data_IF_418063223497
#
_entry.id   IF_418063223497
#
_cell.length_a   1.000
_cell.length_b   1.000
_cell.length_c   1.000
_cell.angle_alpha   90.00
_cell.angle_beta   90.00
_cell.angle_gamma   90.00
#
_symmetry.space_group_name_H-M   'P 1'
#
loop_
_entity.id
_entity.type
_entity.pdbx_description
1 polymer ?
#
# COMPACT_ATOMS: atom_id res chain seq x y z
N UNK A 1 -11.93 8.20 19.51
CA UNK A 1 -11.22 7.49 18.32
C UNK A 1 -9.85 6.69 18.29
N UNK A 2 -9.12 7.15 19.82
CA UNK A 2 -7.62 6.47 19.93
C UNK A 2 -7.92 4.90 20.16
N UNK A 3 -8.58 4.17 19.99
CA UNK A 3 -8.49 2.56 20.53
C UNK A 3 -8.51 2.14 18.96
N UNK A 4 -9.13 2.41 18.08
CA UNK A 4 -8.94 1.98 16.44
C UNK A 4 -7.86 2.47 15.86
N UNK A 5 -6.92 2.89 16.13
CA UNK A 5 -5.66 3.81 15.68
C UNK A 5 -4.67 2.79 16.16
N UNK A 6 -4.58 2.66 17.42
CA UNK A 6 -3.47 1.73 18.22
C UNK A 6 -4.02 -0.10 16.96
N UNK A 7 -5.36 -0.22 16.91
CA UNK A 7 -5.46 -1.28 16.64
C UNK A 7 -5.03 -1.47 14.98
N UNK A 8 -5.17 -0.48 14.07
CA UNK A 8 -4.71 -0.33 13.20
C UNK A 8 -3.65 -0.45 12.76
N UNK A 9 -3.22 0.70 12.87
CA UNK A 9 -1.34 0.93 13.29
C UNK A 9 -0.53 -0.55 12.89
N UNK A 10 -0.90 -1.54 13.59
CA UNK A 10 0.21 -2.65 13.22
C UNK A 10 -0.31 -3.05 11.74
N UNK A 11 -1.03 -2.83 11.22
CA UNK A 11 -1.50 -3.46 9.92
C UNK A 11 -0.94 -2.60 8.56
N UNK A 12 -0.94 -1.16 8.86
CA UNK A 12 -0.51 -0.17 8.41
C UNK A 12 1.02 -0.47 8.17
N UNK A 13 1.76 -0.38 9.37
CA UNK A 13 3.16 -0.37 9.42
C UNK A 13 3.45 -1.60 8.58
N UNK A 14 2.67 -2.92 8.74
CA UNK A 14 3.21 -3.99 7.85
C UNK A 14 3.13 -3.66 6.66
N UNK A 15 1.66 -3.32 5.60
CA UNK A 15 1.39 -2.84 4.73
C UNK A 15 2.53 -1.89 4.05
N UNK A 16 3.26 -1.05 4.83
CA UNK A 16 4.43 0.04 4.45
C UNK A 16 5.50 -0.64 4.42
N UNK A 17 5.55 -1.54 4.94
CA UNK A 17 7.25 -2.22 5.31
C UNK A 17 7.29 -3.36 3.53
N UNK A 18 5.80 -3.96 3.51
CA UNK A 18 5.94 -4.77 2.32
C UNK A 18 5.91 -4.29 1.48
N UNK A 19 5.50 -2.84 0.93
CA UNK A 19 5.94 -2.06 -0.30
C UNK A 19 7.04 -1.53 -0.01
N UNK A 20 7.90 -1.11 1.17
CA UNK A 20 9.27 -0.35 0.88
C UNK A 20 10.35 -1.93 0.16
N UNK A 21 9.92 -3.25 0.74
CA UNK A 21 10.41 -4.58 0.73
C UNK A 21 10.48 -4.93 -0.52
N UNK A 22 9.59 -4.01 -1.88
CA UNK A 22 8.82 -4.48 -2.80
C UNK A 22 8.13 -5.96 -2.80
N UNK A 23 7.84 -6.36 -2.34
CA UNK A 23 6.90 -7.64 -2.05
C UNK A 23 5.18 -7.52 -1.84
N UNK A 24 5.03 -7.86 -3.79
CA UNK A 24 3.99 -7.34 -4.08
C UNK A 24 2.66 -8.29 -3.64
N UNK A 25 3.05 -9.81 -3.04
CA UNK A 25 2.35 -10.63 -2.08
C UNK A 25 1.72 -10.02 -1.18
N UNK A 26 2.80 -10.16 -0.44
CA UNK A 26 2.53 -9.73 0.92
C UNK A 26 1.53 -7.92 1.18
N UNK A 27 2.03 -7.14 0.06
CA UNK A 27 1.28 -5.80 -0.09
C UNK A 27 -0.02 -6.16 -0.70
N UNK A 28 -0.47 -7.27 -1.03
CA UNK A 28 -1.85 -7.88 -1.22
C UNK A 28 -2.75 -8.37 -0.42
N UNK A 29 -1.98 -8.94 0.48
CA UNK A 29 -2.22 -9.34 1.65
C UNK A 29 -3.61 -8.84 2.53
N UNK A 30 -3.10 -7.38 2.81
CA UNK A 30 -4.20 -6.25 3.28
C UNK A 30 -5.49 -5.90 2.84
N UNK A 31 -5.58 -6.20 1.60
CA UNK A 31 -6.83 -6.02 0.66
C UNK A 31 -7.53 -7.15 1.31
N UNK A 32 -9.11 -6.80 1.12
CA UNK A 32 -10.11 -7.73 1.34
C UNK A 32 -10.12 -8.08 -0.56
N UNK A 33 -11.29 -9.05 -0.52
CA UNK A 33 -11.85 -9.48 -1.83
C UNK A 33 -11.95 -8.80 -2.99
N UNK A 34 -12.84 -8.04 -2.41
CA UNK A 34 -13.88 -6.68 -2.98
C UNK A 34 -13.04 -5.40 -2.55
N UNK A 35 -12.02 -5.46 -2.45
CA UNK A 35 -11.59 -4.09 -2.13
C UNK A 35 -11.25 -3.02 -3.38
N UNK A 36 -11.45 -1.73 -3.02
CA UNK A 36 -11.15 -1.18 -4.37
C UNK A 36 -9.86 0.00 -3.91
N UNK A 37 -8.45 -0.01 -4.71
CA UNK A 37 -7.69 0.73 -4.52
C UNK A 37 -7.91 2.15 -5.62
N UNK A 38 -8.56 3.64 -4.85
CA UNK A 38 -8.22 4.72 -5.37
C UNK A 38 -6.76 5.54 -5.63
N UNK A 39 -6.49 5.42 -7.23
CA UNK A 39 -4.99 6.39 -6.91
C UNK A 39 -5.62 8.00 -7.16
N UNK A 40 -4.89 8.65 -6.45
CA UNK A 40 -5.35 10.38 -6.81
C UNK A 40 -4.64 10.79 -8.37
N UNK A 41 -5.89 11.01 -9.18
CA UNK A 41 -5.30 11.45 -10.55
C UNK A 41 -5.59 10.47 -11.90
N UNK A 42 -5.22 9.23 -10.97
CA UNK A 42 -5.21 7.84 -12.43
C UNK A 42 -5.87 6.68 -12.40
N UNK A 43 -6.98 7.12 -11.48
CA UNK A 43 -8.33 6.18 -11.68
C UNK A 43 -8.45 5.18 -10.64
N UNK A 44 -9.15 3.98 -10.12
CA UNK A 44 -9.58 2.86 -9.42
C UNK A 44 -9.45 1.29 -10.00
N UNK A 45 -8.87 0.59 -9.48
CA UNK A 45 -8.68 -0.59 -9.37
C UNK A 45 -9.69 -1.71 -8.61
N UNK A 46 -10.32 -2.20 -9.26
CA UNK A 46 -11.30 -2.63 -8.60
C UNK A 46 -11.46 -4.57 -8.21
N UNK A 47 -10.95 -5.01 -7.24
CA UNK A 47 -10.90 -6.39 -6.52
C UNK A 47 -9.71 -6.74 -6.38
N UNK A 48 -9.02 -7.82 -5.26
CA UNK A 48 -7.93 -7.85 -4.82
C UNK A 48 -6.83 -8.52 -5.95
N UNK A 49 -7.71 -9.22 -6.63
CA UNK A 49 -6.70 -9.94 -7.94
C UNK A 49 -6.35 -8.71 -8.77
N UNK A 50 -6.84 -7.90 -9.14
CA UNK A 50 -6.54 -6.42 -9.77
C UNK A 50 -5.87 -5.55 -9.18
N UNK A 51 -5.97 -5.76 -7.81
CA UNK A 51 -4.73 -4.90 -7.08
C UNK A 51 -3.64 -5.39 -7.22
N UNK A 52 -3.61 -7.00 -6.92
CA UNK A 52 -2.43 -7.82 -6.42
C UNK A 52 -1.22 -7.67 -8.12
N UNK A 53 -1.85 -7.71 -9.18
CA UNK A 53 -1.25 -7.42 -10.31
C UNK A 53 -0.73 -5.96 -10.73
N UNK A 54 -1.48 -4.71 -10.22
CA UNK A 54 -1.25 -3.55 -9.92
C UNK A 54 -0.07 -3.51 -9.25
N UNK A 55 0.20 -3.86 -8.02
CA UNK A 55 1.42 -4.18 -7.37
C UNK A 55 2.32 -4.17 -7.83
N UNK A 56 2.03 -5.67 -8.54
CA UNK A 56 3.36 -6.47 -9.30
C UNK A 56 3.59 -5.33 -10.29
N UNK A 57 2.73 -4.47 -10.99
CA UNK A 57 3.69 -3.74 -12.08
C UNK A 57 3.91 -2.17 -11.41
N UNK A 58 3.90 -2.81 -10.74
CA UNK A 58 4.28 -1.23 -10.10
C UNK A 58 5.70 -1.09 -8.96
N UNK A 59 6.13 -2.31 -8.94
CA UNK A 59 7.20 -2.81 -7.91
C UNK A 59 8.37 -3.00 -9.58
N UNK A 60 7.73 -3.95 -10.21
CA UNK A 60 8.39 -4.02 -11.67
C UNK A 60 9.20 -2.52 -11.94
N UNK A 61 8.41 -1.37 -12.01
CA UNK A 61 8.89 -0.38 -11.82
C UNK A 61 9.67 0.26 -11.11
N UNK A 62 9.05 -0.12 -9.87
CA UNK A 62 9.60 0.74 -9.10
C UNK A 62 11.47 0.14 -8.76
N UNK A 63 11.65 -0.89 -9.45
CA UNK A 63 12.94 -1.83 -9.32
C UNK A 63 14.14 -0.68 -9.71
N UNK A 64 13.69 0.48 -10.09
CA UNK A 64 14.96 1.54 -11.25
C UNK A 64 14.86 2.89 -10.49
N UNK A 65 14.45 3.11 -9.20
CA UNK A 65 13.94 4.39 -9.07
C UNK A 65 14.36 4.36 -7.09
N UNK A 66 15.57 4.53 -6.21
CA UNK A 66 15.77 4.60 -5.37
C UNK A 66 15.50 5.93 -4.66
N UNK A 67 13.63 6.70 -4.61
CA UNK A 67 13.69 7.51 -3.76
C UNK A 67 13.18 7.70 -2.62
N UNK A 68 13.99 8.22 -1.64
CA UNK A 68 14.08 8.65 -0.29
C UNK A 68 12.57 9.01 0.39
N UNK A 69 11.76 8.08 1.00
CA UNK A 69 10.94 8.85 1.52
C UNK A 69 10.71 9.53 2.55
N UNK A 70 11.52 11.17 2.65
CA UNK A 70 11.12 12.12 3.51
C UNK A 70 9.57 12.16 4.31
N UNK A 71 9.69 11.18 5.39
CA UNK A 71 7.83 11.45 5.78
C UNK A 71 8.16 12.43 6.84
N UNK A 72 7.19 14.01 6.35
CA UNK A 72 7.16 14.83 7.17
C UNK A 72 5.92 14.94 7.75
N UNK A 73 5.69 14.25 9.08
CA UNK A 73 4.83 14.36 9.82
C UNK A 73 4.27 15.66 10.58
N UNK A 74 3.30 15.74 9.70
CA UNK A 74 2.36 17.55 10.00
C UNK A 74 2.04 17.19 11.04
N UNK A 75 2.04 17.15 12.30
CA UNK A 75 1.20 16.90 13.48
C UNK A 75 0.16 17.79 13.14
N UNK A 76 -1.26 17.42 13.26
CA UNK A 76 -2.48 18.02 13.77
C UNK A 76 -3.29 17.78 15.52
#
# INVERSE_FOLDING_TARGET
MSDLKSIIQPYIDASLKAFQDLDADKTSEFYADDAVLIEAGNGCTYGKKKITKFNQQMIEKSGKTTTEVSVKVIGV
#
